data_IF_885948395954
#
_entry.id   IF_885948395954
#
_cell.length_a   1.000
_cell.length_b   1.000
_cell.length_c   1.000
_cell.angle_alpha   90.00
_cell.angle_beta   90.00
_cell.angle_gamma   90.00
#
_symmetry.space_group_name_H-M   'P 1'
#
loop_
_entity.id
_entity.type
_entity.pdbx_description
1 polymer ?
#
# COMPACT_ATOMS: atom_id res chain seq x y z
N UNK A 1 -4.74 9.02 -6.62
CA UNK A 1 -4.04 7.62 -7.05
C UNK A 1 -4.49 6.56 -5.92
N UNK A 2 -4.64 5.30 -6.56
CA UNK A 2 -4.62 3.86 -5.95
C UNK A 2 -4.11 2.88 -5.83
N UNK A 3 -3.16 2.29 -4.80
CA UNK A 3 -2.26 1.19 -5.21
C UNK A 3 -3.12 -0.01 -4.80
N UNK A 4 -2.56 -1.46 -5.53
CA UNK A 4 -3.34 -2.45 -4.45
C UNK A 4 -1.53 -2.97 -4.30
N UNK A 5 -1.13 -3.45 -3.04
CA UNK A 5 -0.30 -4.26 -2.87
C UNK A 5 -0.37 -5.91 -2.85
N UNK A 6 0.36 -6.85 -3.48
CA UNK A 6 -0.05 -8.04 -3.22
C UNK A 6 1.21 -8.50 -3.42
N UNK A 7 1.70 -9.80 -2.79
CA UNK A 7 2.67 -10.73 -3.10
C UNK A 7 1.93 -12.10 -3.53
N UNK A 8 2.97 -12.74 -4.66
CA UNK A 8 2.58 -14.07 -4.98
C UNK A 8 2.99 -14.85 -3.77
N UNK A 9 1.83 -16.03 -3.55
CA UNK A 9 1.86 -16.96 -2.66
C UNK A 9 2.39 -18.17 -3.43
N UNK A 10 3.35 -18.54 -3.25
CA UNK A 10 4.39 -19.99 -3.60
C UNK A 10 3.31 -21.19 -2.95
N UNK A 11 3.54 -22.29 -3.69
CA UNK A 11 3.03 -23.52 -3.21
C UNK A 11 3.04 -23.85 -2.45
N UNK A 12 2.02 -24.27 -1.60
CA UNK A 12 2.05 -24.84 -0.11
C UNK A 12 1.78 -26.18 -0.08
N UNK A 13 2.42 -26.93 0.75
CA UNK A 13 1.98 -28.31 1.05
C UNK A 13 0.78 -28.48 2.01
N UNK A 14 0.69 -27.44 2.83
CA UNK A 14 -0.76 -26.83 3.57
C UNK A 14 -1.68 -26.80 2.34
N UNK A 15 -2.78 -27.83 2.58
CA UNK A 15 -4.23 -27.06 1.90
C UNK A 15 -5.39 -25.81 2.18
N UNK A 16 -4.58 -25.47 3.97
CA UNK A 16 -5.40 -24.90 4.48
C UNK A 16 -4.91 -23.34 4.36
N UNK A 17 -5.60 -22.61 3.17
CA UNK A 17 -5.47 -20.87 3.20
C UNK A 17 -6.82 -19.92 3.48
N UNK A 18 -6.33 -19.00 3.98
CA UNK A 18 -7.42 -17.88 4.31
C UNK A 18 -7.02 -17.07 2.76
N UNK A 19 -8.04 -16.97 1.75
CA UNK A 19 -8.03 -16.39 0.75
C UNK A 19 -8.64 -14.66 1.12
N UNK A 20 -7.97 -13.88 0.65
CA UNK A 20 -8.34 -12.33 1.39
C UNK A 20 -8.71 -11.75 0.26
N UNK A 21 -9.91 -11.49 -0.36
CA UNK A 21 -10.26 -10.59 -1.69
C UNK A 21 -10.38 -9.44 -1.62
N UNK A 22 -9.11 -8.30 -2.50
CA UNK A 22 -9.61 -7.01 -2.36
C UNK A 22 -11.03 -6.37 -2.77
N UNK A 23 -11.71 -7.17 -3.07
CA UNK A 23 -13.23 -7.07 -3.50
C UNK A 23 -14.32 -7.42 -2.45
N UNK A 24 -13.80 -8.04 -1.43
CA UNK A 24 -14.71 -7.82 -0.04
C UNK A 24 -15.01 -6.34 0.85
N UNK A 25 -15.94 -6.62 1.50
CA UNK A 25 -15.65 -4.86 2.18
C UNK A 25 -14.53 -4.94 3.43
N UNK A 26 -14.43 -3.93 2.64
CA UNK A 26 -13.02 -2.85 3.29
C UNK A 26 -13.09 -2.40 4.87
N UNK A 27 -12.26 -3.12 5.90
CA UNK A 27 -12.35 -2.39 6.99
C UNK A 27 -11.83 -0.76 6.68
N UNK A 28 -12.24 -0.15 7.79
CA UNK A 28 -11.95 1.33 7.59
C UNK A 28 -10.73 1.77 7.63
N UNK A 29 -10.29 2.88 6.45
CA UNK A 29 -8.67 2.88 6.05
C UNK A 29 -7.85 3.91 7.26
N UNK A 30 -6.68 3.88 7.62
CA UNK A 30 -6.12 4.55 8.07
C UNK A 30 -5.88 5.67 7.34
N UNK A 31 -5.89 7.06 7.77
CA UNK A 31 -5.82 8.31 7.26
C UNK A 31 -4.68 8.49 7.59
N UNK A 32 -3.82 9.54 6.99
CA UNK A 32 -2.63 10.13 7.53
C UNK A 32 -2.06 10.88 6.06
N UNK A 33 -1.19 11.96 6.69
CA UNK A 33 -0.32 12.68 5.75
C UNK A 33 1.26 12.41 5.74
N UNK A 34 2.14 12.60 4.91
CA UNK A 34 3.19 12.78 5.35
C UNK A 34 4.06 13.67 6.28
N UNK A 35 5.31 13.97 6.86
CA UNK A 35 5.72 14.70 7.59
C UNK A 35 5.59 16.26 6.58
N UNK A 36 4.95 17.33 7.35
CA UNK A 36 4.77 18.69 6.64
C UNK A 36 6.04 19.06 6.35
N UNK A 37 7.91 18.66 6.55
CA UNK A 37 8.90 18.68 5.93
C UNK A 37 9.26 17.86 4.90
N UNK A 38 8.59 17.05 4.53
CA UNK A 38 8.42 15.88 3.71
C UNK A 38 7.63 16.07 2.57
N UNK A 39 6.67 17.51 2.38
CA UNK A 39 5.81 17.73 1.24
C UNK A 39 6.33 18.64 0.55
N UNK A 40 6.89 18.29 -0.99
CA UNK A 40 7.05 19.55 -2.00
C UNK A 40 5.84 20.01 -2.15
N UNK A 41 4.77 19.66 -2.45
CA UNK A 41 4.02 20.42 -2.98
C UNK A 41 2.24 19.81 -3.18
N UNK A 42 1.24 20.18 -2.97
CA UNK A 42 -0.32 20.14 -2.73
C UNK A 42 -0.20 19.13 -1.16
N UNK A 43 -1.27 18.71 -0.96
CA UNK A 43 -1.74 17.90 0.00
C UNK A 43 -2.48 16.24 -0.14
N UNK A 44 -0.77 15.90 -0.19
CA UNK A 44 -1.57 14.51 -0.13
C UNK A 44 -1.73 13.43 0.98
N UNK A 45 -2.93 13.80 1.33
CA UNK A 45 -3.52 13.28 2.22
C UNK A 45 -3.69 11.45 1.59
N UNK A 46 -3.05 10.74 2.65
CA UNK A 46 -3.54 9.13 2.18
C UNK A 46 -4.17 8.60 3.65
N UNK A 47 -4.71 7.23 2.57
CA UNK A 47 -5.57 6.45 3.18
C UNK A 47 -5.07 4.89 2.79
N UNK A 48 -4.90 4.25 4.28
CA UNK A 48 -4.08 2.77 3.49
C UNK A 48 -5.28 1.41 4.36
N UNK A 49 -5.17 0.50 3.89
CA UNK A 49 -6.45 -0.50 4.39
C UNK A 49 -5.38 -1.81 4.08
N UNK A 50 -4.90 -2.44 5.30
CA UNK A 50 -3.96 -3.55 5.70
C UNK A 50 -5.05 -4.27 5.28
N UNK A 51 -4.92 -5.50 4.77
CA UNK A 51 -6.37 -6.85 4.39
C UNK A 51 -5.41 -7.95 5.00
N UNK A 52 -3.54 -8.30 5.22
CA UNK A 52 -2.97 -9.01 5.45
C UNK A 52 -2.29 -8.83 5.90
N UNK A 53 -1.38 -9.38 7.27
CA UNK A 53 -0.12 -9.38 7.62
C UNK A 53 0.58 -10.84 8.02
N UNK A 54 1.34 -10.76 8.00
CA UNK A 54 2.36 -12.49 8.17
C UNK A 54 2.34 -12.35 9.50
N UNK A 55 2.28 -13.14 10.41
CA UNK A 55 2.93 -13.36 11.81
C UNK A 55 3.81 -13.05 12.18
N UNK A 56 4.65 -13.02 11.44
CA UNK A 56 6.24 -12.65 11.84
C UNK A 56 6.39 -11.13 11.23
N UNK A 57 5.19 -10.52 10.61
CA UNK A 57 4.67 -9.10 9.82
C UNK A 57 6.18 -8.65 9.01
N UNK A 58 6.65 -9.45 8.80
CA UNK A 58 7.49 -9.54 6.83
C UNK A 58 6.71 -9.04 5.99
N UNK A 59 5.48 -9.75 5.96
CA UNK A 59 4.91 -9.05 4.61
C UNK A 59 3.04 -8.67 5.10
N UNK A 60 2.99 -7.88 4.37
CA UNK A 60 1.76 -7.19 4.15
C UNK A 60 1.27 -6.80 3.36
N UNK A 61 -0.18 -7.12 3.06
CA UNK A 61 -1.29 -6.81 1.60
C UNK A 61 -1.84 -5.72 2.06
N UNK A 62 -2.72 -4.95 1.13
CA UNK A 62 -3.79 -4.06 1.13
C UNK A 62 -3.80 -2.72 0.14
N UNK A 63 -4.29 -1.68 0.38
CA UNK A 63 -4.95 -1.24 -0.57
C UNK A 63 -4.53 0.34 0.07
N UNK A 64 -3.82 1.10 -0.90
CA UNK A 64 -3.19 2.43 -0.75
C UNK A 64 -3.87 3.32 -1.87
N UNK A 65 -4.25 4.46 -1.04
CA UNK A 65 -4.48 5.85 -1.90
C UNK A 65 -3.85 7.20 -1.37
N UNK A 66 -3.70 8.05 -2.31
CA UNK A 66 -3.31 9.45 -2.31
C UNK A 66 -3.73 10.46 -2.83
N UNK A 67 -4.30 11.48 -2.19
CA UNK A 67 -4.98 12.75 -2.76
C UNK A 67 -3.86 13.42 -3.45
N UNK A 68 -3.65 14.36 -4.61
CA UNK A 68 -2.51 14.54 -5.35
C UNK A 68 -1.68 15.80 -4.59
N UNK A 69 -0.64 15.04 -4.99
CA UNK A 69 0.71 16.02 -4.23
C UNK A 69 2.37 15.98 -4.26
N UNK A 70 2.95 16.11 -3.76
CA UNK A 70 4.57 15.58 -4.29
C UNK A 70 4.85 16.12 -2.83
N UNK A 71 5.76 14.43 -2.70
CA UNK A 71 6.39 14.39 -0.79
C UNK A 71 7.65 13.21 -1.03
N UNK A 72 8.87 13.67 -0.66
CA UNK A 72 9.85 12.32 0.08
C UNK A 72 9.29 11.46 0.48
N UNK A 73 9.75 9.97 -0.29
CA UNK A 73 9.97 8.86 0.53
C UNK A 73 11.08 8.28 1.01
N UNK A 74 11.17 7.80 2.30
CA UNK A 74 12.44 6.85 2.79
C UNK A 74 11.64 5.69 2.26
N UNK A 75 11.80 4.60 1.82
CA UNK A 75 11.67 2.93 1.28
C UNK A 75 12.87 2.30 1.75
N UNK A 76 12.57 1.73 2.93
CA UNK A 76 13.14 0.63 4.27
C UNK A 76 12.54 -0.52 4.30
N UNK A 77 11.83 -1.26 2.80
CA UNK A 77 11.24 -2.36 2.60
C UNK A 77 11.00 -2.27 1.01
N UNK A 78 11.10 -3.66 0.42
CA UNK A 78 10.77 -4.10 -0.56
C UNK A 78 8.94 -3.84 -0.95
N UNK A 79 8.48 -3.46 -2.03
CA UNK A 79 7.36 -3.22 -2.52
C UNK A 79 7.13 -3.22 -3.56
N UNK A 80 5.61 -4.72 -3.86
CA UNK A 80 5.14 -4.66 -5.33
C UNK A 80 3.80 -4.01 -5.21
N UNK A 81 3.77 -2.96 -6.00
CA UNK A 81 2.63 -1.85 -6.35
C UNK A 81 1.81 -2.55 -7.38
N UNK A 82 0.56 -2.50 -7.80
CA UNK A 82 -0.21 -2.53 -8.63
C UNK A 82 -0.93 -1.61 -8.99
N UNK A 83 -1.14 -0.60 -9.67
CA UNK A 83 -1.78 0.99 -9.86
C UNK A 83 -2.80 0.47 -10.40
N UNK A 84 -3.83 0.73 -9.73
CA UNK A 84 -5.17 0.15 -9.91
C UNK A 84 -5.83 1.90 -10.50
N UNK A 85 -5.82 3.16 -10.33
CA UNK A 85 -6.05 4.37 -10.84
C UNK A 85 -4.95 5.28 -10.83
N UNK A 86 -4.74 6.51 -11.35
CA UNK A 86 -4.48 7.39 -11.38
C UNK A 86 -2.99 7.82 -11.92
N UNK A 87 -1.79 8.23 -11.86
CA UNK A 87 -0.47 8.21 -12.21
C UNK A 87 0.45 8.76 -10.87
N UNK A 88 1.22 8.01 -10.96
CA UNK A 88 2.78 8.22 -10.35
C UNK A 88 3.62 8.20 -10.62
N UNK A 89 4.44 9.50 -10.07
CA UNK A 89 6.03 9.59 -10.85
C UNK A 89 6.52 9.53 -9.96
N UNK A 90 7.99 8.65 -10.01
CA UNK A 90 8.90 8.56 -8.94
C UNK A 90 10.45 9.51 -9.37
N UNK A 91 10.88 9.58 -8.67
CA UNK A 91 12.25 10.16 -9.13
C UNK A 91 13.50 9.90 -7.99
N UNK A 92 14.03 8.84 -9.16
CA UNK A 92 15.40 8.87 -8.22
C UNK A 92 17.06 9.62 -7.94
N UNK A 93 17.12 9.72 -6.84
CA UNK A 93 18.59 10.68 -6.68
C UNK A 93 19.72 9.70 -6.98
#
# INVERSE_FOLDING_TARGET
MRVKHKKAIGPSAKPIYKVISFQDPLPEPQRYRPQAERILSGDPAQAATNLFQSTDGRFKSGIWEAQPGRWRVVFTENEFCYLLAGVIVGHRR
#
